data_IF_376144155946
#
_entry.id   IF_376144155946
#
_cell.length_a   1.000
_cell.length_b   1.000
_cell.length_c   1.000
_cell.angle_alpha   90.00
_cell.angle_beta   90.00
_cell.angle_gamma   90.00
#
_symmetry.space_group_name_H-M   'P 1'
#
loop_
_entity.id
_entity.type
_entity.pdbx_description
1 polymer ?
#
# COMPACT_ATOMS: atom_id res chain seq x y z
N UNK A 1 -0.06 10.25 -2.23
CA UNK A 1 -1.40 10.53 -1.89
C UNK A 1 -2.21 8.98 -2.13
N UNK A 2 -2.60 8.38 -3.39
CA UNK A 2 -3.31 7.37 -3.43
C UNK A 2 -2.42 6.24 -3.25
N UNK A 3 -1.34 5.80 -2.86
CA UNK A 3 -0.71 4.75 -2.51
C UNK A 3 -0.73 4.87 -1.11
N UNK A 4 -0.96 5.71 -0.06
CA UNK A 4 -0.95 6.08 1.45
C UNK A 4 -2.13 5.45 1.73
N UNK A 5 -3.55 6.21 0.78
CA UNK A 5 -4.90 5.64 1.35
C UNK A 5 -4.92 4.04 0.88
N UNK A 6 -4.56 3.92 0.10
CA UNK A 6 -4.13 2.49 -0.26
C UNK A 6 -3.81 1.52 0.95
N UNK A 7 -2.34 1.99 0.82
CA UNK A 7 -1.99 1.03 2.22
C UNK A 7 -2.53 1.05 3.27
N UNK A 8 -3.30 1.93 3.99
CA UNK A 8 -4.25 2.47 5.08
C UNK A 8 -5.07 1.42 5.11
N UNK A 9 -5.58 1.23 4.19
CA UNK A 9 -6.97 0.76 4.13
C UNK A 9 -6.99 -1.23 3.72
N UNK A 10 -5.66 -1.35 3.23
CA UNK A 10 -5.35 -2.22 3.38
C UNK A 10 -4.64 -3.45 4.39
N UNK A 11 -4.03 -2.30 4.99
CA UNK A 11 -3.61 -1.98 6.62
C UNK A 11 -4.82 -2.72 7.60
N UNK A 12 -6.20 -1.57 7.97
CA UNK A 12 -6.94 -2.28 7.82
C UNK A 12 -7.32 -3.02 7.92
N UNK A 13 -8.00 -3.68 6.69
CA UNK A 13 -8.55 -4.73 6.14
C UNK A 13 -7.78 -6.28 6.83
N UNK A 14 -6.40 -6.14 6.87
CA UNK A 14 -5.41 -7.05 6.96
C UNK A 14 -5.62 -7.00 8.92
N UNK A 15 -5.68 -6.16 9.45
CA UNK A 15 -6.23 -6.24 11.44
C UNK A 15 -7.65 -6.52 11.50
N UNK A 16 -8.41 -6.37 10.34
CA UNK A 16 -9.45 -6.69 10.50
C UNK A 16 -9.68 -8.73 10.11
N UNK A 17 -8.87 -8.70 9.38
CA UNK A 17 -8.72 -10.42 9.06
C UNK A 17 -8.03 -11.06 10.09
N UNK A 18 -7.35 -10.47 11.25
CA UNK A 18 -6.50 -11.16 12.01
C UNK A 18 -7.52 -11.13 13.21
N UNK A 19 -7.85 -10.06 13.10
CA UNK A 19 -8.99 -9.86 14.86
C UNK A 19 -10.18 -11.09 14.38
N UNK A 20 -10.70 -11.38 13.47
CA UNK A 20 -11.98 -12.45 12.87
C UNK A 20 -11.10 -13.64 12.59
N UNK A 21 -10.13 -14.22 12.35
CA UNK A 21 -9.71 -15.27 11.95
C UNK A 21 -9.76 -15.16 10.40
N UNK A 22 -10.54 -14.50 9.92
CA UNK A 22 -11.21 -14.79 8.51
C UNK A 22 -9.78 -14.01 7.67
N UNK A 23 -9.52 -15.05 6.27
CA UNK A 23 -8.60 -14.45 5.41
C UNK A 23 -9.07 -12.82 4.95
N UNK A 24 -7.83 -12.55 4.50
CA UNK A 24 -7.72 -10.67 3.94
C UNK A 24 -8.90 -10.80 2.68
N UNK A 25 -9.19 -11.92 1.99
CA UNK A 25 -10.01 -11.65 0.93
C UNK A 25 -11.10 -12.09 0.87
N UNK A 26 -11.30 -12.92 2.32
CA UNK A 26 -13.04 -12.93 2.95
C UNK A 26 -13.34 -11.46 2.94
N UNK A 27 -12.60 -10.92 3.95
CA UNK A 27 -13.14 -9.59 4.78
C UNK A 27 -13.03 -8.25 3.73
N UNK A 28 -12.06 -8.64 2.23
CA UNK A 28 -12.60 -7.54 1.19
C UNK A 28 -13.80 -7.52 0.74
N UNK A 29 -14.05 -9.19 0.38
CA UNK A 29 -15.37 -9.38 -0.07
C UNK A 29 -17.03 -9.03 0.89
N UNK A 30 -16.25 -9.17 2.19
CA UNK A 30 -17.45 -8.69 2.97
C UNK A 30 -17.53 -7.43 3.25
N UNK A 31 -16.66 -6.54 2.96
CA UNK A 31 -16.45 -5.12 3.66
C UNK A 31 -17.25 -4.59 2.20
N UNK A 32 -16.47 -4.74 0.95
CA UNK A 32 -17.28 -3.94 -0.51
C UNK A 32 -18.01 -4.64 -0.91
N UNK A 33 -18.59 -5.85 -0.84
CA UNK A 33 -19.77 -6.22 -1.60
C UNK A 33 -20.93 -6.78 0.07
N UNK A 34 -20.81 -6.64 0.92
CA UNK A 34 -21.77 -6.90 1.72
C UNK A 34 -22.08 -5.66 2.78
N UNK A 35 -21.20 -5.00 3.35
CA UNK A 35 -21.18 -4.27 4.62
C UNK A 35 -21.67 -2.61 3.75
N UNK A 36 -20.95 -1.99 2.57
CA UNK A 36 -20.98 -0.81 2.06
C UNK A 36 -22.35 -1.16 1.26
N UNK A 37 -22.63 -1.96 0.44
CA UNK A 37 -24.16 -2.02 -0.38
C UNK A 37 -25.20 -2.19 0.86
N UNK A 38 -24.86 -2.80 1.79
CA UNK A 38 -26.26 -3.16 2.89
C UNK A 38 -26.64 -1.97 3.70
N UNK A 39 -25.57 -0.88 3.89
CA UNK A 39 -25.43 0.44 4.02
C UNK A 39 -26.00 1.66 3.97
N UNK A 40 -25.82 1.74 2.29
CA UNK A 40 -26.64 2.30 1.12
C UNK A 40 -27.79 2.06 1.00
N UNK A 41 -28.44 0.91 0.99
CA UNK A 41 -29.57 0.08 0.86
C UNK A 41 -30.53 0.35 2.53
N UNK A 42 -30.09 0.94 3.76
CA UNK A 42 -30.70 0.84 4.95
C UNK A 42 -30.72 2.36 4.39
N UNK A 43 -30.10 3.55 4.28
CA UNK A 43 -29.82 4.74 4.21
C UNK A 43 -31.00 5.25 3.18
N UNK A 44 -30.82 4.16 2.02
CA UNK A 44 -31.85 4.45 0.54
C UNK A 44 -33.43 4.39 1.14
N UNK A 45 -33.74 3.11 2.27
CA UNK A 45 -34.92 3.33 2.86
C UNK A 45 -35.38 3.76 3.63
N UNK A 46 -34.53 4.90 4.46
CA UNK A 46 -34.65 5.56 5.17
C UNK A 46 -35.19 6.74 4.47
N UNK A 47 -34.42 7.39 3.08
CA UNK A 47 -34.16 8.42 2.50
C UNK A 47 -36.26 8.40 1.97
N UNK A 48 -36.46 6.91 1.19
CA UNK A 48 -37.71 6.70 0.59
C UNK A 48 -39.16 7.24 1.57
N UNK A 49 -38.42 6.72 2.92
CA UNK A 49 -39.42 6.53 4.28
C UNK A 49 -40.22 5.40 4.09
N UNK A 50 -40.48 4.45 3.11
CA UNK A 50 -40.93 3.19 3.47
C UNK A 50 -40.75 2.34 4.93
N UNK A 51 -42.02 1.81 5.21
CA UNK A 51 -42.33 1.34 6.44
C UNK A 51 -41.04 -0.18 6.50
N UNK A 52 -41.45 -0.59 5.53
CA UNK A 52 -40.85 -1.87 5.42
C UNK A 52 -39.51 -1.55 4.46
N UNK A 53 -38.18 -2.10 4.89
CA UNK A 53 -36.88 -1.48 4.29
C UNK A 53 -36.52 -2.94 3.58
N UNK A 54 -37.10 -2.11 2.65
CA UNK A 54 -37.24 -3.34 1.14
C UNK A 54 -36.19 -3.63 0.32
N UNK A 55 -35.14 -2.76 0.42
CA UNK A 55 -33.54 -2.83 -0.19
C UNK A 55 -32.68 -3.35 0.89
N UNK A 56 -32.86 -3.16 2.16
CA UNK A 56 -32.32 -3.79 3.35
C UNK A 56 -32.39 -4.86 3.51
N UNK A 57 -33.72 -5.86 3.21
CA UNK A 57 -34.00 -6.70 3.56
C UNK A 57 -33.83 -7.71 2.15
N UNK A 58 -33.53 -7.23 0.92
CA UNK A 58 -33.67 -7.66 -0.25
C UNK A 58 -31.98 -8.07 -0.42
N UNK A 59 -31.24 -6.87 -0.04
CA UNK A 59 -29.75 -7.26 0.08
C UNK A 59 -29.34 -8.76 1.19
N UNK A 60 -29.90 -8.18 2.20
CA UNK A 60 -29.72 -9.57 3.68
C UNK A 60 -29.72 -10.36 2.92
N UNK A 61 -31.23 -10.75 2.24
CA UNK A 61 -31.51 -11.76 2.21
C UNK A 61 -30.81 -12.32 0.83
N UNK A 62 -30.02 -11.65 -0.03
CA UNK A 62 -29.29 -12.43 -1.52
C UNK A 62 -27.82 -12.97 -0.72
N UNK A 63 -27.33 -12.12 0.97
CA UNK A 63 -26.44 -12.60 1.10
C UNK A 63 -26.43 -14.11 2.02
N UNK A 64 -27.86 -13.74 2.56
CA UNK A 64 -28.08 -15.21 3.59
C UNK A 64 -28.31 -16.42 2.70
N UNK A 65 -28.53 -16.07 1.22
CA UNK A 65 -28.51 -16.92 0.44
C UNK A 65 -27.50 -17.99 0.37
N UNK A 66 -26.12 -16.32 0.04
CA UNK A 66 -24.92 -17.36 -0.37
C UNK A 66 -24.50 -17.60 0.75
N UNK A 67 -24.50 -17.39 1.68
CA UNK A 67 -24.11 -17.94 3.07
C UNK A 67 -25.08 -19.42 2.99
N UNK A 68 -25.85 -19.78 2.94
CA UNK A 68 -26.39 -21.05 3.13
C UNK A 68 -26.28 -21.72 2.15
N UNK A 69 -26.06 -21.37 0.71
CA UNK A 69 -25.32 -22.21 -0.55
C UNK A 69 -24.16 -22.42 -0.89
N UNK A 70 -23.44 -21.92 -0.03
CA UNK A 70 -22.10 -21.61 0.02
C UNK A 70 -21.37 -22.43 1.01
N UNK A 71 -21.80 -22.42 1.97
CA UNK A 71 -21.59 -22.69 3.59
C UNK A 71 -19.78 -22.97 3.47
N UNK A 72 -19.78 -24.66 3.52
CA UNK A 72 -18.10 -24.92 3.71
C UNK A 72 -17.10 -24.11 2.72
N UNK A 73 -17.43 -23.70 1.75
CA UNK A 73 -17.10 -23.16 0.20
C UNK A 73 -16.78 -21.86 0.42
N UNK A 74 -17.11 -20.96 1.29
CA UNK A 74 -18.16 -19.55 1.40
C UNK A 74 -16.45 -18.92 1.49
N UNK A 75 -15.43 -19.28 1.83
CA UNK A 75 -13.92 -19.26 1.99
C UNK A 75 -13.49 -18.82 0.35
N UNK A 76 -13.64 -20.16 0.05
CA UNK A 76 -12.89 -20.60 -1.66
C UNK A 76 -13.58 -19.60 -2.74
N UNK A 77 -15.44 -19.33 -2.32
CA UNK A 77 -16.23 -18.54 -3.29
C UNK A 77 -15.68 -16.70 -2.78
N UNK A 78 -15.30 -16.74 -1.80
CA UNK A 78 -14.53 -15.61 -1.56
C UNK A 78 -12.84 -15.21 -2.36
N UNK A 79 -12.34 -16.34 -2.28
CA UNK A 79 -11.03 -15.65 -2.87
C UNK A 79 -11.32 -15.80 -4.34
N UNK A 80 -12.02 -16.33 -4.96
CA UNK A 80 -12.97 -16.22 -6.13
C UNK A 80 -12.75 -15.07 -6.67
N UNK A 81 -14.01 -14.64 -5.75
CA UNK A 81 -15.06 -12.73 -6.28
C UNK A 81 -13.84 -12.28 -5.88
N UNK A 82 -12.52 -12.24 -4.96
CA UNK A 82 -11.53 -11.30 -5.09
C UNK A 82 -10.57 -11.41 -5.99
N UNK A 83 -10.09 -12.48 -6.61
CA UNK A 83 -9.61 -12.51 -8.37
C UNK A 83 -10.36 -12.01 -8.66
N UNK A 84 -11.49 -11.85 -9.29
CA UNK A 84 -12.63 -11.14 -10.23
C UNK A 84 -12.65 -10.06 -9.93
N UNK A 85 -12.30 -9.42 -8.69
CA UNK A 85 -12.25 -8.15 -8.23
C UNK A 85 -11.01 -7.29 -8.89
N UNK A 86 -9.87 -8.14 -8.63
CA UNK A 86 -8.81 -7.52 -8.97
C UNK A 86 -8.74 -7.59 -10.67
N UNK A 87 -9.04 -8.62 -11.26
CA UNK A 87 -9.45 -8.58 -12.67
C UNK A 87 -9.77 -7.34 -13.50
N UNK A 88 -11.07 -6.90 -12.47
CA UNK A 88 -12.03 -5.99 -12.98
C UNK A 88 -11.04 -4.89 -12.77
N UNK A 89 -10.72 -4.49 -11.40
CA UNK A 89 -9.54 -3.32 -11.25
C UNK A 89 -8.39 -3.06 -12.57
N UNK A 90 -7.80 -4.43 -12.97
CA UNK A 90 -6.57 -4.48 -13.77
C UNK A 90 -7.41 -3.79 -15.04
N UNK A 91 -8.74 -3.99 -15.53
CA UNK A 91 -9.60 -3.45 -16.32
C UNK A 91 -9.32 -2.14 -17.28
N UNK A 92 -9.23 -1.19 -15.85
CA UNK A 92 -8.64 0.52 -15.59
C UNK A 92 -7.30 0.76 -16.57
N UNK A 93 -6.50 -0.38 -16.71
CA UNK A 93 -5.61 -0.26 -17.79
C UNK A 93 -5.54 0.67 -18.62
N UNK A 94 -6.52 0.57 -19.56
CA UNK A 94 -7.10 1.40 -20.54
C UNK A 94 -7.04 3.39 -20.07
N UNK A 95 -7.45 3.15 -18.97
CA UNK A 95 -7.25 4.85 -18.36
C UNK A 95 -5.93 5.54 -17.78
N UNK A 96 -5.09 4.45 -18.19
CA UNK A 96 -3.43 4.29 -17.43
C UNK A 96 -3.87 4.52 -16.07
N UNK A 97 -4.50 3.79 -15.17
CA UNK A 97 -4.65 3.42 -13.78
C UNK A 97 -3.44 2.19 -13.67
N UNK A 98 -3.08 2.20 -12.50
CA UNK A 98 -2.87 1.20 -12.39
C UNK A 98 -4.05 0.45 -10.91
N UNK A 99 -3.06 -0.82 -10.42
CA UNK A 99 -4.07 -1.44 -9.62
C UNK A 99 -4.50 -0.21 -8.20
N UNK A 100 -3.13 -0.03 -7.58
CA UNK A 100 -3.48 0.81 -6.37
C UNK A 100 -4.22 1.71 -6.61
N UNK A 101 -4.00 2.72 -7.91
CA UNK A 101 -4.83 4.12 -8.47
C UNK A 101 -6.58 3.45 -8.38
N UNK A 102 -6.70 2.49 -9.64
CA UNK A 102 -7.95 2.06 -9.61
C UNK A 102 -8.78 1.75 -8.29
N UNK A 103 -7.72 0.89 -7.70
CA UNK A 103 -8.72 0.21 -6.09
C UNK A 103 -8.92 1.52 -4.93
N UNK A 104 -8.33 3.28 -4.98
CA UNK A 104 -8.80 3.15 -4.65
C UNK A 104 -9.66 4.61 -4.24
N UNK A 105 -9.89 4.43 -6.16
CA UNK A 105 -10.73 5.30 -6.82
C UNK A 105 -12.37 4.57 -6.15
N UNK A 106 -12.28 3.38 -6.77
CA UNK A 106 -13.40 2.90 -6.91
C UNK A 106 -13.56 2.30 -5.15
N UNK A 107 -13.07 1.64 -4.58
CA UNK A 107 -13.31 1.03 -3.50
C UNK A 107 -13.34 1.85 -2.19
N UNK A 108 -12.43 3.11 -2.21
CA UNK A 108 -12.86 4.25 -1.56
C UNK A 108 -13.16 5.33 -1.70
N UNK A 109 -12.42 6.10 -3.07
CA UNK A 109 -13.66 7.70 -3.46
C UNK A 109 -15.16 7.32 -3.77
N UNK A 110 -15.45 6.67 -4.82
CA UNK A 110 -16.71 6.35 -4.93
C UNK A 110 -17.93 5.73 -3.96
N UNK A 111 -17.22 5.16 -3.02
CA UNK A 111 -18.10 4.52 -1.65
C UNK A 111 -18.58 6.27 -0.83
N UNK A 112 -16.90 6.85 -0.72
CA UNK A 112 -17.67 8.09 0.49
C UNK A 112 -18.45 9.13 -0.32
N UNK A 113 -18.23 8.83 -1.69
CA UNK A 113 -19.14 10.14 -3.00
C UNK A 113 -20.82 9.69 -2.87
N UNK A 114 -21.01 8.24 -2.65
CA UNK A 114 -22.37 8.05 -2.66
C UNK A 114 -22.64 8.14 -1.21
N UNK A 115 -22.01 7.63 -0.07
CA UNK A 115 -22.40 7.93 1.47
C UNK A 115 -22.54 9.58 1.91
N UNK A 116 -22.07 10.49 0.90
CA UNK A 116 -21.96 11.70 0.82
C UNK A 116 -23.16 12.58 0.39
N UNK A 117 -23.75 11.70 -1.18
CA UNK A 117 -24.88 12.13 -1.29
C UNK A 117 -26.10 11.66 -0.74
N UNK A 118 -26.33 10.08 -0.40
CA UNK A 118 -27.47 9.52 0.58
C UNK A 118 -27.58 10.36 1.84
N UNK A 119 -26.18 11.20 2.59
CA UNK A 119 -26.24 11.58 3.88
C UNK A 119 -26.41 12.82 3.58
N UNK A 120 -26.58 13.48 2.61
CA UNK A 120 -27.42 14.75 1.98
C UNK A 120 -28.71 14.70 2.02
N UNK A 121 -29.03 13.63 1.31
CA UNK A 121 -30.32 13.54 0.83
C UNK A 121 -31.34 13.20 2.06
N UNK A 122 -30.35 12.72 3.13
CA UNK A 122 -30.96 12.28 4.20
C UNK A 122 -31.29 13.36 5.24
N UNK A 123 -30.24 14.18 5.29
CA UNK A 123 -30.53 15.41 6.15
C UNK A 123 -32.01 16.36 5.70
N UNK A 124 -32.44 15.95 4.31
CA UNK A 124 -33.62 16.68 3.51
C UNK A 124 -34.55 16.65 4.36
N UNK A 125 -34.88 15.28 4.88
CA UNK A 125 -36.19 14.91 5.16
C UNK A 125 -36.00 14.73 7.00
N UNK A 126 -34.46 14.88 7.33
CA UNK A 126 -35.01 15.25 8.77
C UNK A 126 -34.14 16.23 9.55
N UNK A 127 -34.72 17.14 9.53
CA UNK A 127 -34.22 18.55 9.31
C UNK A 127 -33.17 18.49 10.97
N UNK A 128 -33.19 18.29 12.10
CA UNK A 128 -32.86 17.70 12.77
C UNK A 128 -31.48 17.11 12.71
N UNK A 129 -31.25 16.73 11.42
CA UNK A 129 -29.53 16.11 11.62
C UNK A 129 -28.73 17.30 11.21
N UNK A 130 -28.26 17.98 12.20
CA UNK A 130 -27.22 19.32 11.46
C UNK A 130 -25.94 18.56 11.19
N UNK A 131 -25.91 18.13 10.03
CA UNK A 131 -24.72 17.35 9.02
C UNK A 131 -23.73 18.22 9.02
N UNK A 132 -23.68 19.39 9.12
CA UNK A 132 -22.30 20.28 8.45
C UNK A 132 -21.29 20.10 9.19
N UNK A 133 -21.98 20.37 10.90
CA UNK A 133 -20.53 20.18 12.08
C UNK A 133 -19.52 19.23 11.74
N UNK A 134 -20.31 17.83 11.31
CA UNK A 134 -20.07 16.80 10.91
C UNK A 134 -18.63 16.34 10.18
N UNK A 135 -19.54 16.89 8.99
CA UNK A 135 -18.54 17.27 7.92
C UNK A 135 -17.67 17.61 7.72
N UNK A 136 -17.57 18.64 8.15
CA UNK A 136 -16.80 19.65 8.71
C UNK A 136 -15.45 19.26 9.65
N UNK A 137 -15.89 18.54 10.58
CA UNK A 137 -14.83 17.35 11.55
C UNK A 137 -14.47 16.80 10.67
N UNK A 138 -15.08 15.30 10.26
CA UNK A 138 -14.50 14.70 9.43
C UNK A 138 -13.57 15.08 8.47
N UNK A 139 -13.76 15.95 7.57
CA UNK A 139 -12.76 16.56 6.60
C UNK A 139 -11.60 17.37 7.12
N UNK A 140 -11.95 18.13 8.65
CA UNK A 140 -10.81 18.60 8.97
C UNK A 140 -9.55 17.59 9.64
N UNK A 141 -10.72 16.64 10.23
CA UNK A 141 -9.57 15.39 10.70
C UNK A 141 -8.83 15.03 10.27
N UNK A 142 -9.63 14.38 8.87
CA UNK A 142 -9.12 13.86 7.80
C UNK A 142 -7.65 14.73 7.47
N UNK A 143 -7.56 15.90 6.96
CA UNK A 143 -6.40 16.90 6.47
C UNK A 143 -5.47 16.83 7.40
N UNK A 144 -6.31 17.10 8.79
CA UNK A 144 -5.09 16.91 10.12
C UNK A 144 -4.36 15.78 10.05
N UNK A 145 -4.53 14.60 9.72
CA UNK A 145 -4.49 13.57 9.96
C UNK A 145 -3.28 13.50 8.42
N UNK A 146 -3.67 13.47 7.20
CA UNK A 146 -3.15 13.64 6.00
C UNK A 146 -1.93 14.41 6.04
N UNK A 147 -1.85 16.16 6.69
CA UNK A 147 -0.74 16.84 7.02
C UNK A 147 0.42 16.09 7.99
N UNK A 148 -0.05 15.53 9.13
CA UNK A 148 0.47 15.20 9.93
C UNK A 148 0.93 13.85 9.43
N UNK A 149 1.16 12.92 8.72
CA UNK A 149 1.15 11.64 7.83
C UNK A 149 2.16 12.25 6.81
N UNK A 150 2.25 13.38 6.29
CA UNK A 150 2.78 13.76 5.31
C UNK A 150 4.27 14.09 5.56
N UNK A 151 4.04 14.84 6.79
CA UNK A 151 5.08 15.45 7.75
C UNK A 151 5.83 14.79 8.34
N UNK A 152 5.13 13.58 8.58
CA UNK A 152 5.79 12.20 9.14
C UNK A 152 6.67 11.10 8.66
N UNK A 153 6.20 11.20 7.34
CA UNK A 153 6.98 10.25 6.28
C UNK A 153 8.18 11.55 5.62
N UNK A 154 8.24 12.19 5.59
CA UNK A 154 9.23 13.44 5.16
C UNK A 154 10.16 13.88 6.16
N UNK A 155 9.68 14.26 7.04
CA UNK A 155 10.87 14.19 8.34
C UNK A 155 11.30 13.31 9.82
N UNK A 156 9.98 12.88 9.74
CA UNK A 156 10.13 11.58 11.03
C UNK A 156 10.51 10.41 10.59
N UNK A 157 10.57 9.64 9.66
CA UNK A 157 11.51 8.24 9.34
C UNK A 157 12.69 8.28 9.41
N UNK A 158 13.12 7.94 10.44
CA UNK A 158 14.79 7.43 10.01
C UNK A 158 14.90 6.04 10.19
N UNK A 159 15.75 6.02 8.94
CA UNK A 159 16.13 4.21 8.88
C UNK A 159 17.63 4.00 9.69
N UNK A 160 17.20 3.04 10.23
CA UNK A 160 18.22 2.77 11.32
C UNK A 160 18.81 1.53 11.10
N UNK A 161 20.36 1.18 10.18
CA UNK A 161 20.58 -0.32 9.89
C UNK A 161 20.68 -0.92 11.26
N UNK A 162 20.69 -2.65 10.96
CA UNK A 162 21.19 -3.29 12.56
C UNK A 162 21.84 -4.29 12.04
N UNK A 163 22.23 -4.81 10.71
CA UNK A 163 22.95 -5.46 10.15
C UNK A 163 23.07 -5.71 8.64
N UNK A 164 24.23 -6.16 8.20
CA UNK A 164 24.17 -6.62 6.71
C UNK A 164 23.32 -7.75 6.46
N UNK A 165 23.08 -7.85 5.46
CA UNK A 165 21.75 -8.50 4.74
C UNK A 165 22.59 -9.28 3.81
N UNK A 166 23.04 -10.39 3.93
CA UNK A 166 24.01 -11.07 2.87
C UNK A 166 23.09 -11.70 1.90
N UNK A 167 22.59 -11.08 0.94
CA UNK A 167 21.71 -11.89 0.04
C UNK A 167 22.10 -12.03 -1.19
N UNK A 168 21.91 -12.99 -1.86
CA UNK A 168 22.13 -13.27 -3.24
C UNK A 168 21.43 -12.10 -3.63
N UNK A 169 22.56 -11.61 -4.69
CA UNK A 169 22.10 -10.67 -5.77
C UNK A 169 21.02 -10.66 -6.61
N UNK A 170 19.75 -10.13 -6.83
CA UNK A 170 18.98 -9.96 -8.01
C UNK A 170 19.51 -10.21 -8.66
N UNK A 171 19.12 -11.82 -9.59
CA UNK A 171 19.82 -11.62 -10.98
C UNK A 171 18.82 -11.20 -11.61
N UNK A 172 19.66 -10.65 -12.27
CA UNK A 172 19.81 -9.81 -13.87
C UNK A 172 20.18 -10.66 -14.93
N UNK A 173 18.56 -11.14 -15.77
CA UNK A 173 19.35 -11.38 -17.38
C UNK A 173 20.15 -10.73 -18.01
N UNK A 174 21.37 -10.97 -19.14
CA UNK A 174 22.06 -10.59 -19.80
C UNK A 174 21.60 -9.36 -20.45
N UNK A 175 20.08 -9.44 -21.44
CA UNK A 175 19.17 -8.36 -21.70
C UNK A 175 19.23 -7.16 -20.42
N UNK A 176 18.68 -7.51 -19.49
CA UNK A 176 18.23 -6.71 -18.44
C UNK A 176 19.60 -5.84 -18.12
N UNK A 177 20.60 -6.26 -17.96
CA UNK A 177 22.09 -6.21 -17.82
C UNK A 177 22.52 -4.96 -18.56
N UNK A 178 22.35 -5.69 -20.14
CA UNK A 178 23.03 -4.55 -21.42
C UNK A 178 21.40 -3.65 -21.42
N UNK A 179 20.41 -3.41 -20.98
CA UNK A 179 19.84 -2.26 -21.26
C UNK A 179 20.42 -1.41 -20.15
N UNK A 180 20.40 -1.82 -18.48
CA UNK A 180 20.31 -0.92 -17.97
C UNK A 180 21.89 -0.54 -18.15
N UNK A 181 23.13 -0.75 -18.66
CA UNK A 181 24.56 -0.45 -18.72
C UNK A 181 23.95 0.80 -19.93
N UNK A 182 23.14 0.42 -20.82
CA UNK A 182 22.77 1.84 -21.96
C UNK A 182 22.01 2.62 -20.98
N UNK A 183 21.24 2.52 -20.60
CA UNK A 183 20.09 3.64 -19.91
C UNK A 183 21.16 4.54 -19.03
N UNK A 184 22.16 3.84 -18.24
CA UNK A 184 22.62 4.43 -16.86
C UNK A 184 24.03 5.33 -17.77
N UNK A 185 24.48 5.39 -18.71
CA UNK A 185 25.96 5.79 -19.34
C UNK A 185 25.68 7.12 -19.20
N UNK A 186 26.93 7.36 -18.36
CA UNK A 186 27.02 9.55 -18.49
C UNK A 186 25.95 10.16 -17.41
N UNK A 187 25.67 8.91 -16.66
CA UNK A 187 24.58 9.65 -15.35
C UNK A 187 25.45 9.86 -14.06
N UNK A 188 25.12 10.59 -13.26
CA UNK A 188 25.75 10.85 -12.29
C UNK A 188 25.47 9.89 -10.72
N UNK A 189 25.77 9.62 -9.64
CA UNK A 189 25.59 8.94 -8.73
C UNK A 189 24.16 9.15 -8.08
N UNK A 190 23.41 10.20 -8.23
CA UNK A 190 22.22 10.28 -8.17
C UNK A 190 20.92 9.86 -9.17
N UNK A 191 21.46 10.03 -10.15
CA UNK A 191 20.40 9.93 -11.31
C UNK A 191 20.33 8.26 -11.40
N UNK A 192 22.07 7.67 -10.87
CA UNK A 192 21.89 6.10 -11.15
C UNK A 192 20.73 5.52 -9.93
N UNK A 193 20.64 6.17 -8.70
CA UNK A 193 20.04 6.02 -7.79
C UNK A 193 18.53 5.77 -8.01
N UNK A 194 18.29 7.24 -9.00
CA UNK A 194 16.79 7.47 -9.01
C UNK A 194 16.42 6.63 -10.53
N UNK A 195 17.47 6.23 -11.47
CA UNK A 195 16.95 5.63 -12.25
C UNK A 195 16.92 3.62 -11.82
N UNK A 196 17.57 3.71 -10.79
CA UNK A 196 17.44 2.03 -9.95
C UNK A 196 16.22 1.80 -9.00
N UNK A 197 15.42 2.90 -8.67
CA UNK A 197 14.48 3.83 -7.93
C UNK A 197 13.17 3.03 -9.00
N UNK A 198 13.39 4.17 -10.02
CA UNK A 198 12.34 3.75 -11.21
C UNK A 198 12.16 1.92 -11.55
N UNK A 199 13.23 1.53 -12.31
CA UNK A 199 13.22 0.00 -13.00
C UNK A 199 12.55 -0.88 -11.54
N UNK A 200 12.64 -0.67 -10.38
CA UNK A 200 12.09 -1.16 -8.90
C UNK A 200 10.62 -1.68 -9.06
N UNK A 201 10.49 0.41 -9.51
CA UNK A 201 8.81 0.46 -9.25
C UNK A 201 7.90 -0.48 -10.48
N UNK A 202 8.82 -0.52 -11.57
CA UNK A 202 8.31 -0.71 -13.18
C UNK A 202 8.14 -2.38 -13.17
N UNK A 203 9.25 -3.33 -12.22
CA UNK A 203 8.98 -4.62 -12.47
C UNK A 203 8.03 -4.95 -11.39
N UNK A 204 7.99 -4.46 -10.10
CA UNK A 204 7.37 -5.45 -8.72
C UNK A 204 6.28 -4.04 -8.80
N UNK A 205 4.99 -5.32 -7.78
CA UNK A 205 4.21 -4.77 -7.26
C UNK A 205 4.13 -5.28 -5.64
N UNK A 206 4.30 -4.12 -4.52
CA UNK A 206 4.61 -4.88 -3.24
C UNK A 206 4.01 -5.91 -3.15
N UNK A 207 4.17 -6.86 -2.36
CA UNK A 207 3.03 -8.17 -1.38
C UNK A 207 3.91 -8.93 -0.72
N UNK A 208 3.39 -8.25 0.63
CA UNK A 208 4.26 -8.81 2.20
C UNK A 208 4.71 -10.52 1.74
N UNK A 209 3.64 -11.36 1.18
CA UNK A 209 4.07 -12.76 0.61
C UNK A 209 3.67 -12.57 -0.70
N UNK A 210 4.93 -12.70 -1.39
CA UNK A 210 4.77 -12.31 -2.97
C UNK A 210 4.28 -14.09 -3.51
N UNK A 211 3.47 -13.90 -4.54
CA UNK A 211 2.94 -15.20 -4.92
C UNK A 211 3.56 -15.51 -6.72
N UNK A 212 3.68 -14.37 -7.40
CA UNK A 212 3.96 -13.82 -9.06
C UNK A 212 5.31 -13.40 -8.86
N UNK A 213 5.85 -13.87 -9.83
CA UNK A 213 7.16 -13.22 -10.20
C UNK A 213 6.81 -12.04 -10.36
N UNK A 214 5.97 -11.04 -10.75
CA UNK A 214 5.93 -9.77 -10.90
C UNK A 214 5.42 -9.09 -9.42
N UNK A 215 5.65 -9.76 -8.14
CA UNK A 215 5.20 -9.25 -6.72
C UNK A 215 6.61 -9.43 -5.91
N UNK A 216 6.94 -8.78 -4.99
CA UNK A 216 8.11 -8.76 -4.28
C UNK A 216 8.00 -7.86 -3.32
N UNK A 217 8.16 -8.63 -1.66
CA UNK A 217 8.13 -8.13 -0.73
C UNK A 217 9.21 -6.81 -0.01
N UNK A 218 9.40 -6.37 0.86
CA UNK A 218 10.89 -5.73 0.95
C UNK A 218 12.27 -6.16 0.68
N UNK A 219 12.50 -7.48 0.86
CA UNK A 219 13.81 -8.14 0.35
C UNK A 219 13.97 -8.28 -1.10
N UNK A 220 12.92 -8.48 -2.07
CA UNK A 220 12.93 -8.52 -3.68
C UNK A 220 13.32 -6.86 -3.57
N UNK A 221 12.34 -5.74 -3.24
CA UNK A 221 12.95 -4.35 -3.99
C UNK A 221 14.37 -3.87 -3.69
N UNK A 222 15.22 -4.42 -2.19
CA UNK A 222 16.04 -4.00 -1.95
C UNK A 222 17.57 -4.54 -2.63
N UNK A 223 17.13 -5.92 -3.13
CA UNK A 223 17.96 -7.07 -3.67
C UNK A 223 18.31 -6.17 -5.07
N UNK A 224 16.64 -6.02 -5.93
CA UNK A 224 17.32 -5.52 -6.70
C UNK A 224 17.46 -4.34 -7.28
N UNK A 225 16.89 -3.01 -6.65
CA UNK A 225 17.44 -1.93 -6.21
C UNK A 225 19.47 -2.09 -6.33
N UNK A 226 19.74 -2.63 -5.37
CA UNK A 226 20.88 -3.09 -5.20
C UNK A 226 21.71 -3.38 -6.23
N UNK A 227 21.20 -4.01 -7.02
CA UNK A 227 22.04 -5.05 -8.02
C UNK A 227 21.91 -3.69 -9.45
N UNK A 228 21.06 -2.93 -9.64
CA UNK A 228 20.55 -2.30 -10.44
C UNK A 228 21.63 -1.14 -10.24
N UNK A 229 21.66 -0.27 -9.22
CA UNK A 229 22.54 0.41 -8.39
C UNK A 229 23.85 0.02 -9.04
N UNK A 230 24.22 -0.49 -8.42
CA UNK A 230 25.44 -1.01 -8.55
C UNK A 230 26.17 -1.52 -10.03
N UNK A 231 25.34 -1.65 -10.77
CA UNK A 231 25.86 -2.03 -12.23
C UNK A 231 26.16 -0.58 -12.56
N UNK A 232 24.96 0.06 -12.22
CA UNK A 232 24.87 1.09 -13.37
C UNK A 232 25.98 2.39 -12.40
N UNK A 233 26.95 2.03 -11.22
CA UNK A 233 27.70 2.85 -10.43
C UNK A 233 28.84 2.44 -11.19
N UNK A 234 29.25 0.90 -11.85
CA UNK A 234 30.07 0.43 -12.43
C UNK A 234 30.56 0.88 -13.77
N UNK A 235 28.64 0.81 -14.69
CA UNK A 235 29.22 1.47 -15.79
C UNK A 235 29.62 2.53 -15.93
N UNK A 236 29.43 3.81 -14.93
CA UNK A 236 29.72 4.97 -14.67
C UNK A 236 31.02 5.44 -13.91
N UNK A 237 31.63 4.06 -13.27
CA UNK A 237 33.53 3.94 -12.68
C UNK A 237 32.99 5.15 -11.76
N UNK A 238 31.54 5.17 -10.85
CA UNK A 238 31.66 6.02 -9.67
C UNK A 238 31.98 5.26 -8.19
N UNK A 239 32.69 5.84 -7.85
CA UNK A 239 33.04 4.99 -6.42
C UNK A 239 32.34 4.84 -5.20
N UNK A 240 30.79 4.19 -5.57
CA UNK A 240 30.17 4.03 -4.94
C UNK A 240 29.68 2.92 -4.89
N UNK A 241 28.88 2.56 -3.17
CA UNK A 241 28.74 1.03 -3.41
C UNK A 241 27.84 0.77 -2.84
N UNK A 242 26.51 -0.02 -3.43
CA UNK A 242 25.13 -0.26 -2.04
C UNK A 242 24.96 -1.94 -1.71
N UNK A 243 24.65 -2.03 -0.66
CA UNK A 243 24.46 -3.32 -0.02
C UNK A 243 22.96 -3.55 0.45
N UNK A 244 22.58 -4.22 0.55
CA UNK A 244 21.18 -4.64 1.11
C UNK A 244 21.55 -5.00 2.77
N UNK A 245 20.66 -4.00 3.65
CA UNK A 245 20.85 -4.01 5.12
C UNK A 245 19.20 -4.22 5.41
N UNK A 246 19.35 -5.29 6.36
CA UNK A 246 18.16 -5.12 7.42
C UNK A 246 18.50 -4.59 8.84
N UNK A 247 17.05 -3.65 8.96
CA UNK A 247 16.96 -2.82 10.24
C UNK A 247 15.70 -2.45 10.18
N UNK A 248 15.25 -1.39 11.05
CA UNK A 248 13.81 -0.62 10.93
C UNK A 248 13.95 0.56 10.97
N UNK A 249 12.85 1.38 10.61
CA UNK A 249 12.32 2.96 10.57
C UNK A 249 11.65 3.34 11.93
N UNK A 250 12.56 4.12 12.38
CA UNK A 250 12.22 4.93 13.64
C UNK A 250 11.58 6.33 13.11
N UNK A 251 10.10 6.42 13.99
CA UNK A 251 9.54 7.80 13.79
C UNK A 251 9.86 8.52 15.19
N UNK A 252 10.24 9.66 15.43
CA UNK A 252 10.27 10.16 16.90
C UNK A 252 10.86 8.94 17.13
N UNK A 253 11.86 8.19 17.41
CA UNK A 253 12.62 8.09 18.20
C UNK A 253 11.78 6.24 18.30
N UNK A 254 10.51 5.91 18.21
CA UNK A 254 9.68 5.21 18.26
C UNK A 254 10.03 4.01 17.40
N UNK A 255 10.16 2.28 17.42
CA UNK A 255 10.76 1.53 16.86
C UNK A 255 9.16 0.87 15.70
N UNK A 256 9.37 1.28 14.43
CA UNK A 256 7.89 0.99 13.93
C UNK A 256 7.94 -0.52 13.24
N UNK A 257 9.27 -1.26 13.40
CA UNK A 257 9.28 -2.50 12.72
C UNK A 257 8.18 -3.53 14.25
N UNK A 258 9.02 -3.22 15.61
CA UNK A 258 8.89 -3.61 16.71
C UNK A 258 7.03 -3.38 16.97
N UNK A 259 6.99 -2.47 16.37
CA UNK A 259 5.42 -2.02 16.74
C UNK A 259 4.38 -2.86 16.02
N UNK A 260 4.65 -2.76 14.77
CA UNK A 260 4.25 -3.84 13.69
C UNK A 260 4.16 -5.16 13.91
N UNK A 261 5.40 -5.72 14.33
CA UNK A 261 5.70 -7.19 14.64
C UNK A 261 4.32 -7.63 15.87
N UNK A 262 4.42 -6.28 16.82
CA UNK A 262 3.76 -6.58 18.29
C UNK A 262 2.47 -7.22 17.86
N UNK A 263 1.59 -5.83 16.55
CA UNK A 263 0.07 -5.20 16.55
C UNK A 263 -0.32 -6.03 15.36
N UNK A 264 0.66 -6.34 14.31
CA UNK A 264 -0.07 -7.10 12.63
C UNK A 264 1.03 -8.40 12.54
N UNK A 265 1.76 -8.26 12.70
CA UNK A 265 2.07 -9.67 11.97
C UNK A 265 4.01 -9.63 12.84
N UNK A 266 4.77 -10.87 12.67
CA UNK A 266 5.84 -11.04 13.14
C UNK A 266 6.75 -10.91 12.05
N UNK A 267 6.21 -10.88 10.82
CA UNK A 267 6.96 -10.96 9.84
C UNK A 267 7.86 -9.81 9.13
N UNK A 268 7.17 -8.41 9.64
CA UNK A 268 7.15 -7.02 9.92
C UNK A 268 7.93 -6.17 11.04
N UNK A 269 8.40 -7.73 11.78
CA UNK A 269 9.62 -7.40 13.01
C UNK A 269 11.17 -6.63 12.30
N UNK A 270 11.33 -7.33 11.23
CA UNK A 270 12.50 -6.46 10.42
C UNK A 270 12.29 -5.90 9.10
N UNK A 271 12.84 -4.62 8.47
CA UNK A 271 12.73 -4.34 7.28
C UNK A 271 14.26 -4.36 6.63
N UNK A 272 14.10 -4.52 4.98
CA UNK A 272 14.97 -4.55 4.09
C UNK A 272 15.18 -3.32 3.92
N UNK A 273 16.41 -2.48 3.67
CA UNK A 273 16.55 -1.55 2.64
C UNK A 273 17.93 -1.11 2.24
N UNK A 274 18.50 -0.33 1.52
CA UNK A 274 19.50 -0.59 0.95
C UNK A 274 20.37 0.77 1.71
N UNK A 275 21.49 0.49 1.95
CA UNK A 275 22.62 1.48 2.43
C UNK A 275 23.69 1.62 1.64
N UNK A 276 24.12 2.91 1.05
CA UNK A 276 24.95 3.16 -0.13
C UNK A 276 26.56 3.85 0.71
N UNK A 277 27.21 3.78 0.42
CA UNK A 277 28.38 4.53 0.81
C UNK A 277 28.58 5.72 -0.84
N UNK A 278 28.49 6.67 -0.12
CA UNK A 278 28.86 7.68 -1.46
C UNK A 278 30.20 8.06 -1.85
N UNK A 279 30.50 8.63 -2.74
CA UNK A 279 31.68 8.65 -3.29
C UNK A 279 32.37 9.77 -2.27
N UNK A 280 32.07 10.53 -1.37
CA UNK A 280 32.45 11.09 -0.39
C UNK A 280 32.56 10.59 0.70
N UNK A 281 32.38 9.27 0.97
CA UNK A 281 32.87 8.45 2.12
C UNK A 281 31.11 8.66 3.22
N UNK A 282 30.36 9.50 2.59
CA UNK A 282 29.30 9.56 3.56
C UNK A 282 28.34 8.23 3.16
N UNK A 283 27.29 7.97 4.26
CA UNK A 283 26.63 6.35 4.10
C UNK A 283 24.67 6.83 4.21
N UNK A 284 24.20 6.74 3.09
CA UNK A 284 22.85 6.93 2.96
C UNK A 284 22.22 5.51 2.68
N UNK A 285 21.13 5.25 3.52
CA UNK A 285 19.83 4.82 3.37
C UNK A 285 18.63 5.15 2.72
N UNK A 286 18.64 3.97 1.71
CA UNK A 286 17.54 4.20 0.72
C UNK A 286 16.11 3.09 0.76
N UNK A 287 15.36 3.77 1.10
CA UNK A 287 13.92 2.47 1.01
C UNK A 287 13.31 2.51 -0.41
N UNK A 288 13.72 1.23 -0.97
CA UNK A 288 13.09 1.04 -2.20
C UNK A 288 11.55 0.47 -2.25
N UNK A 289 11.21 0.17 -0.96
CA UNK A 289 9.90 -0.60 -0.47
C UNK A 289 9.28 0.69 -0.07
N UNK A 290 9.34 1.61 0.25
CA UNK A 290 8.54 2.99 1.01
C UNK A 290 8.42 3.59 -0.14
N UNK A 291 9.74 4.35 -1.38
CA UNK A 291 9.80 4.67 -2.54
C UNK A 291 8.58 3.93 -3.14
N UNK A 292 8.76 2.62 -3.64
CA UNK A 292 7.70 1.90 -4.66
C UNK A 292 6.46 1.87 -4.26
N UNK A 293 5.61 1.88 -3.11
CA UNK A 293 4.48 2.06 -2.10
C UNK A 293 4.14 3.46 -1.67
N UNK A 294 4.79 4.35 -1.47
CA UNK A 294 4.37 5.59 -1.18
C UNK A 294 4.59 6.74 -2.14
N UNK A 295 5.82 6.38 -2.80
CA UNK A 295 6.15 8.11 -3.76
C UNK A 295 7.51 8.31 -3.08
N UNK A 296 7.95 8.32 -1.94
CA UNK A 296 8.36 9.13 -1.12
C UNK A 296 9.95 8.91 -1.34
N UNK A 297 11.26 9.42 -1.71
CA UNK A 297 12.66 9.24 -1.14
C UNK A 297 12.86 9.17 -0.11
N UNK A 298 13.14 8.11 0.91
CA UNK A 298 13.61 8.30 2.26
C UNK A 298 14.80 8.00 2.10
N UNK A 299 15.64 8.96 2.16
CA UNK A 299 17.25 9.44 2.42
C UNK A 299 17.98 9.76 3.48
N UNK A 300 18.47 8.90 4.64
CA UNK A 300 18.79 9.33 5.83
C UNK A 300 20.30 8.85 6.02
N UNK A 301 20.72 10.11 5.65
CA UNK A 301 22.33 10.41 5.89
C UNK A 301 22.75 9.47 7.09
N UNK A 302 23.59 8.89 7.36
CA UNK A 302 23.74 8.19 8.49
C UNK A 302 25.40 9.02 8.50
N UNK A 303 25.90 9.15 10.04
CA UNK A 303 27.35 9.38 10.29
C UNK A 303 27.42 7.97 10.68
N UNK A 304 27.60 6.87 10.25
CA UNK A 304 27.86 6.01 11.07
C UNK A 304 29.26 5.84 11.27
N UNK A 305 29.45 5.92 12.64
CA UNK A 305 30.93 5.71 13.16
C UNK A 305 30.93 4.00 13.64
N UNK A 306 31.94 3.30 13.06
CA UNK A 306 32.33 2.17 12.76
C UNK A 306 33.20 1.83 14.48
#
# INVERSE_FOLDING_TARGET
>A
MTYIIFALVAIALHGIARLTRLTYHTINILVYYLLIPLSWAYMTDKIIGWQIPWFTIGWSTVWIAIFIIKGRSFQRWCDWGFKKSVEFLLGFKRLKWNYCVASVYICVWLPLIVYGILAYLLTQQHPYWNWQPWAIGITSTFFAVWILWETIMRFGIKLVPSREFTLVSYPLTDDEEQQIIDDTKGLNHMQVIDYALHAVRKQFSYHIYPSEESEASCVGFASMFTSVANLGFRTNRISAYAITVEGTGRIFGIDICEMLERWISPMLGSHKFTLIRMPNGSLCCIDPTVNAIFGYNLKTVIKWEI
#
